data_IF_962545268041
#
_entry.id   IF_962545268041
#
_cell.length_a   1.000
_cell.length_b   1.000
_cell.length_c   1.000
_cell.angle_alpha   90.00
_cell.angle_beta   90.00
_cell.angle_gamma   90.00
#
_symmetry.space_group_name_H-M   'P 1'
#
loop_
_entity.id
_entity.type
_entity.pdbx_description
1 polymer ?
#
# COMPACT_ATOMS: atom_id res chain seq x y z
N UNK A 1 -15.19 -6.08 3.45
CA UNK A 1 -14.72 -7.15 2.47
C UNK A 1 -13.43 -7.24 2.32
N UNK A 2 -12.09 -7.52 2.08
CA UNK A 2 -11.21 -7.63 1.79
C UNK A 2 -11.61 -8.62 0.44
N UNK A 3 -10.84 -7.34 -0.55
CA UNK A 3 -10.78 -7.78 -2.19
C UNK A 3 -9.44 -8.60 -2.70
N UNK A 4 -9.89 -9.95 -3.19
CA UNK A 4 -8.69 -10.46 -3.60
C UNK A 4 -7.18 -9.63 -4.70
N UNK A 5 -5.93 -10.00 -4.80
CA UNK A 5 -5.03 -9.20 -5.26
C UNK A 5 -5.58 -9.51 -6.88
N UNK A 6 -5.40 -8.04 -7.73
CA UNK A 6 -5.66 -8.33 -8.93
C UNK A 6 -4.17 -9.07 -9.60
N UNK A 7 -4.13 -9.72 -10.35
CA UNK A 7 -2.72 -9.99 -11.06
C UNK A 7 -2.75 -9.26 -12.15
N UNK A 8 -4.15 -9.30 -12.97
CA UNK A 8 -4.00 -8.80 -14.45
C UNK A 8 -3.04 -7.65 -14.59
N UNK A 9 -2.94 -6.64 -13.68
CA UNK A 9 -2.09 -5.61 -14.62
C UNK A 9 -0.44 -5.59 -13.93
N UNK A 10 -0.40 -6.37 -13.74
CA UNK A 10 0.91 -7.28 -13.23
C UNK A 10 1.86 -8.08 -14.58
N UNK A 11 0.87 -8.84 -15.31
CA UNK A 11 0.76 -9.42 -16.46
C UNK A 11 1.14 -9.02 -17.78
N UNK A 12 0.15 -7.34 -17.39
CA UNK A 12 0.26 -6.58 -18.79
C UNK A 12 1.30 -5.86 -18.96
N UNK A 13 2.16 -5.43 -17.51
CA UNK A 13 3.60 -4.92 -17.18
C UNK A 13 4.50 -5.84 -17.76
N UNK A 14 4.66 -7.43 -16.95
CA UNK A 14 5.28 -7.91 -17.62
C UNK A 14 5.06 -8.81 -19.00
N UNK A 15 4.22 -8.28 -19.99
CA UNK A 15 4.30 -8.85 -20.86
C UNK A 15 3.89 -10.47 -21.02
N UNK A 16 3.30 -10.97 -19.56
CA UNK A 16 3.41 -12.40 -19.32
C UNK A 16 4.41 -13.36 -19.12
N UNK A 17 5.71 -12.10 -18.43
CA UNK A 17 6.96 -12.70 -18.11
C UNK A 17 6.45 -13.22 -16.67
N UNK A 18 6.78 -14.43 -16.40
CA UNK A 18 6.53 -14.84 -15.25
C UNK A 18 7.69 -14.68 -14.20
N UNK A 19 8.94 -14.61 -14.49
CA UNK A 19 9.93 -14.10 -13.90
C UNK A 19 9.53 -12.72 -13.69
N UNK A 20 9.52 -11.74 -14.25
CA UNK A 20 8.97 -10.40 -13.92
C UNK A 20 8.25 -9.86 -12.97
N UNK A 21 6.35 -10.49 -12.97
CA UNK A 21 6.15 -10.82 -12.07
C UNK A 21 5.99 -11.17 -10.91
N UNK A 22 6.93 -12.34 -10.54
CA UNK A 22 7.74 -12.70 -9.26
C UNK A 22 8.71 -11.57 -8.79
N UNK A 23 9.88 -10.93 -9.51
CA UNK A 23 10.04 -9.48 -9.33
C UNK A 23 9.30 -8.46 -8.44
N UNK A 24 8.03 -8.39 -9.51
CA UNK A 24 7.49 -7.10 -9.44
C UNK A 24 6.22 -7.63 -7.40
N UNK A 25 6.10 -8.92 -7.11
CA UNK A 25 5.49 -9.50 -6.15
C UNK A 25 6.46 -9.21 -5.01
N UNK A 26 8.15 -9.03 -5.01
CA UNK A 26 8.84 -9.29 -4.27
C UNK A 26 9.02 -7.87 -3.66
N UNK A 27 9.13 -6.69 -4.71
CA UNK A 27 9.16 -5.62 -4.50
C UNK A 27 7.57 -4.76 -3.94
N UNK A 28 6.57 -5.57 -4.14
CA UNK A 28 5.50 -4.99 -3.54
C UNK A 28 5.14 -5.39 -2.04
N UNK A 29 6.26 -7.17 -1.83
CA UNK A 29 5.88 -7.29 -0.19
C UNK A 29 7.00 -6.11 0.74
N UNK A 30 7.98 -6.08 -0.34
CA UNK A 30 9.19 -5.18 0.48
C UNK A 30 8.16 -3.98 1.32
N UNK A 31 7.66 -3.12 -0.07
CA UNK A 31 6.59 -1.87 0.42
C UNK A 31 5.78 -2.02 1.19
N UNK A 32 4.57 -2.83 1.34
CA UNK A 32 3.83 -3.43 2.22
C UNK A 32 4.31 -3.99 3.51
N UNK A 33 5.55 -4.18 4.01
CA UNK A 33 6.44 -4.30 4.75
C UNK A 33 6.75 -3.35 5.61
N UNK A 34 7.68 -2.40 4.69
CA UNK A 34 8.57 -1.52 4.73
C UNK A 34 7.87 -0.15 5.37
N UNK A 35 6.79 0.28 4.54
CA UNK A 35 5.66 1.81 4.47
C UNK A 35 5.26 1.94 5.67
N UNK A 36 4.51 0.98 5.78
CA UNK A 36 3.50 1.36 7.29
C UNK A 36 4.50 1.60 8.65
N UNK A 37 5.07 0.86 9.25
CA UNK A 37 6.23 1.46 10.17
C UNK A 37 6.40 2.92 9.98
N UNK A 38 7.18 3.38 8.73
CA UNK A 38 7.40 4.49 8.01
C UNK A 38 6.33 5.41 8.15
N UNK A 39 5.45 5.15 7.98
CA UNK A 39 3.84 6.08 7.92
C UNK A 39 3.98 6.07 10.08
N UNK A 40 3.56 5.67 10.53
CA UNK A 40 2.93 5.52 12.17
C UNK A 40 4.46 6.30 12.74
N UNK A 41 5.60 6.15 12.09
CA UNK A 41 6.80 6.84 12.92
C UNK A 41 6.68 8.53 12.50
N UNK A 42 6.10 8.70 11.03
CA UNK A 42 6.21 9.92 10.50
C UNK A 42 4.91 10.90 11.16
N UNK A 43 3.77 10.04 11.69
CA UNK A 43 2.50 10.64 12.39
C UNK A 43 2.64 10.46 13.55
N UNK A 44 3.48 10.27 14.32
CA UNK A 44 4.36 10.10 16.18
C UNK A 44 4.89 11.25 15.91
N UNK A 45 5.87 11.33 15.27
CA UNK A 45 6.94 12.52 15.04
C UNK A 45 6.14 14.08 14.33
N UNK A 46 4.75 13.56 13.77
CA UNK A 46 3.88 15.16 13.45
C UNK A 46 4.05 15.73 12.24
N UNK A 47 5.17 14.65 11.57
CA UNK A 47 5.84 14.99 10.20
C UNK A 47 4.90 14.89 8.96
N UNK A 48 3.56 15.66 9.34
CA UNK A 48 2.59 15.54 8.39
C UNK A 48 2.65 15.75 6.82
N UNK A 49 3.57 16.81 6.29
CA UNK A 49 3.94 17.01 4.65
C UNK A 49 4.61 15.46 4.24
N UNK A 50 5.87 15.07 5.53
CA UNK A 50 6.43 13.53 4.83
C UNK A 50 5.55 12.74 4.65
N UNK A 51 4.59 12.23 6.01
CA UNK A 51 3.53 11.27 5.85
C UNK A 51 2.48 11.32 4.59
N UNK A 52 1.99 12.43 4.08
CA UNK A 52 1.43 12.92 2.78
C UNK A 52 2.32 12.20 1.66
N UNK A 53 3.06 12.87 1.19
CA UNK A 53 4.46 12.36 0.25
C UNK A 53 4.50 10.61 0.18
N UNK A 54 4.75 10.06 1.64
CA UNK A 54 5.01 8.97 1.71
C UNK A 54 3.97 8.05 1.43
N UNK A 55 2.51 9.16 1.32
CA UNK A 55 1.03 8.06 1.38
C UNK A 55 1.18 8.05 -0.59
N UNK A 56 1.56 9.03 -0.94
CA UNK A 56 1.85 8.96 -2.07
C UNK A 56 2.64 8.44 -3.16
N UNK A 57 3.42 8.34 -2.86
CA UNK A 57 4.57 6.48 -2.83
C UNK A 57 3.99 5.65 -2.83
N UNK A 58 3.60 5.46 -1.83
CA UNK A 58 2.72 4.05 -1.69
C UNK A 58 1.53 3.85 -2.29
N UNK A 59 0.83 4.98 -2.20
CA UNK A 59 -0.35 4.77 -3.73
C UNK A 59 0.19 4.30 -5.17
N UNK A 60 1.67 4.58 -5.07
CA UNK A 60 1.62 4.40 -6.84
C UNK A 60 1.98 3.08 -6.50
N UNK A 61 2.37 2.31 -5.80
CA UNK A 61 2.94 0.94 -5.38
C UNK A 61 1.46 -0.30 -5.09
N UNK A 62 0.60 0.46 -4.79
CA UNK A 62 -0.65 -0.52 -4.45
C UNK A 62 -1.34 -0.44 -6.02
N UNK A 63 -1.04 0.68 -6.89
CA UNK A 63 -2.12 0.93 -7.85
C UNK A 63 -2.56 -0.17 -8.80
N UNK A 64 -1.73 -1.38 -8.84
CA UNK A 64 -1.87 -2.05 -9.92
C UNK A 64 -2.64 -3.50 -9.10
N UNK A 65 -2.84 -3.56 -8.05
CA UNK A 65 -3.29 -4.68 -6.89
C UNK A 65 -4.83 -4.88 -7.16
N UNK A 66 -5.48 -4.01 -7.66
CA UNK A 66 -7.08 -3.65 -7.41
C UNK A 66 -7.37 -3.91 -5.94
N UNK A 67 -6.37 -3.50 -5.49
CA UNK A 67 -6.69 -3.04 -3.68
C UNK A 67 -7.06 -1.55 -3.42
N UNK A 68 -8.80 -1.63 -4.27
CA UNK A 68 -9.64 -0.05 -4.16
C UNK A 68 -9.43 0.43 -2.46
N UNK A 69 -10.23 -0.32 -1.11
CA UNK A 69 -10.11 0.45 -0.22
C UNK A 69 -8.58 0.66 0.34
N UNK A 70 -8.01 0.03 -0.01
CA UNK A 70 -6.28 0.42 0.58
C UNK A 70 -5.70 1.46 0.13
N UNK A 71 -5.84 1.39 -1.73
CA UNK A 71 -5.49 3.16 -2.13
C UNK A 71 -6.40 3.93 -1.77
N UNK A 72 -7.75 3.86 -1.61
CA UNK A 72 -8.46 4.77 -0.91
C UNK A 72 -8.01 5.66 0.41
N UNK A 73 -8.05 4.83 1.13
CA UNK A 73 -6.82 5.02 2.59
C UNK A 73 -5.85 5.94 2.69
N UNK A 74 -4.85 5.56 1.54
CA UNK A 74 -3.71 6.12 1.07
C UNK A 74 -4.08 7.42 0.43
N UNK A 75 -4.97 7.97 -0.54
CA UNK A 75 -5.18 8.72 -0.93
C UNK A 75 -6.13 10.14 0.13
N UNK A 76 -6.84 9.54 1.04
CA UNK A 76 -7.34 9.68 1.74
C UNK A 76 -6.24 10.92 3.26
N UNK A 77 -5.20 10.16 3.29
CA UNK A 77 -4.08 10.85 3.84
C UNK A 77 -3.22 11.59 3.02
N UNK A 78 -3.32 11.24 1.39
CA UNK A 78 -2.39 12.28 0.80
C UNK A 78 -3.33 13.73 0.85
N UNK A 79 -4.42 13.71 0.57
CA UNK A 79 -5.11 15.07 0.61
C UNK A 79 -5.55 15.21 1.91
N UNK A 80 -5.57 15.04 3.35
CA UNK A 80 -5.64 15.20 4.20
C UNK A 80 -6.02 17.13 4.83
N UNK A 81 -4.86 17.54 4.06
CA UNK A 81 -4.49 18.68 4.70
C UNK A 81 -5.82 19.50 3.73
N UNK A 82 -5.79 19.04 2.84
CA UNK A 82 -6.81 20.00 1.71
C UNK A 82 -8.48 19.59 2.80
N UNK A 83 -8.62 18.71 3.03
CA UNK A 83 -9.72 18.42 3.27
C UNK A 83 -9.99 18.91 5.25
N UNK A 84 -9.23 19.08 5.89
CA UNK A 84 -8.99 19.76 6.96
C UNK A 84 -9.14 18.15 8.07
N UNK A 85 -8.21 17.36 7.81
CA UNK A 85 -8.43 16.30 8.48
C UNK A 85 -7.66 16.82 10.08
N UNK A 86 -8.23 16.13 10.93
CA UNK A 86 -7.54 16.05 12.51
C UNK A 86 -6.42 15.36 12.68
N UNK A 87 -6.28 15.25 13.48
CA UNK A 87 -4.67 14.19 13.79
C UNK A 87 -5.44 13.07 14.01
N UNK A 88 -6.59 13.26 14.70
CA UNK A 88 -7.23 11.75 15.40
C UNK A 88 -7.71 11.41 14.16
N UNK A 89 -8.48 11.98 13.42
CA UNK A 89 -8.75 11.02 11.79
C UNK A 89 -7.47 11.08 10.97
N UNK A 90 -6.34 11.52 10.72
CA UNK A 90 -5.38 11.28 10.45
C UNK A 90 -4.41 10.05 10.71
N UNK A 91 -4.50 9.73 12.42
CA UNK A 91 -3.86 8.64 13.10
C UNK A 91 -5.08 7.46 12.79
N UNK A 92 -5.93 7.53 12.42
CA UNK A 92 -7.48 6.59 12.53
C UNK A 92 -6.74 5.54 10.85
N UNK A 93 -6.74 6.77 9.72
CA UNK A 93 -6.26 6.52 8.61
C UNK A 93 -5.16 5.73 8.25
N UNK A 94 -4.04 6.19 9.22
CA UNK A 94 -2.67 5.59 9.48
C UNK A 94 -2.89 3.96 9.81
N UNK A 95 -3.32 3.60 10.74
CA UNK A 95 -4.25 2.50 11.23
C UNK A 95 -4.91 1.97 10.56
N UNK A 96 -5.30 2.16 10.00
CA UNK A 96 -6.22 1.13 8.59
C UNK A 96 -5.56 1.02 7.55
N UNK A 97 -4.87 1.95 7.20
CA UNK A 97 -3.70 1.48 5.90
C UNK A 97 -2.41 -0.06 6.15
N UNK A 98 -2.09 0.65 7.47
CA UNK A 98 -1.73 -0.50 8.34
C UNK A 98 -2.03 -1.63 8.53
N UNK A 99 -3.27 -1.89 8.63
CA UNK A 99 -3.97 -3.42 8.53
C UNK A 99 -4.38 -3.30 6.99
N UNK A 100 -4.55 -2.62 6.52
CA UNK A 100 -4.96 -3.08 4.80
C UNK A 100 -3.32 -3.79 4.44
N UNK A 101 -2.42 -3.20 4.66
CA UNK A 101 -0.92 -3.34 4.47
C UNK A 101 -0.88 -5.10 5.11
N UNK A 102 -1.28 -5.31 6.04
CA UNK A 102 -0.90 -6.59 6.51
C UNK A 102 -1.72 -7.95 5.85
N UNK A 103 -3.04 -7.37 5.77
CA UNK A 103 -3.98 -8.24 4.45
C UNK A 103 -3.03 -8.56 2.93
N UNK A 104 -2.99 -7.62 2.95
CA UNK A 104 -2.57 -7.66 1.49
C UNK A 104 -0.97 -8.39 1.15
N UNK A 105 -0.16 -8.10 2.06
CA UNK A 105 1.12 -8.77 2.47
C UNK A 105 1.09 -10.46 2.36
N UNK A 106 -0.01 -10.60 3.37
CA UNK A 106 -0.29 -12.21 3.67
C UNK A 106 -0.42 -12.86 1.93
N UNK A 107 -1.57 -12.02 1.47
CA UNK A 107 -2.07 -12.49 -0.10
C UNK A 107 -0.50 -12.67 -1.10
N UNK A 108 -0.13 -11.75 -0.61
CA UNK A 108 1.68 -11.61 -1.77
C UNK A 108 2.49 -12.82 -1.33
N UNK A 109 2.62 -13.11 -0.01
CA UNK A 109 2.95 -13.64 0.08
C UNK A 109 3.17 -15.67 -0.28
N UNK A 110 1.20 -15.75 -0.24
CA UNK A 110 1.00 -16.58 -0.55
C UNK A 110 1.38 -16.95 -2.05
N UNK A 111 1.12 -15.94 -3.03
CA UNK A 111 1.25 -16.06 -4.48
C UNK A 111 3.01 -15.68 -5.00
N UNK A 112 3.71 -15.70 -3.67
CA UNK A 112 5.46 -15.90 -4.14
C UNK A 112 5.40 -17.23 -3.92
N UNK A 113 4.85 -18.01 -2.38
CA UNK A 113 5.00 -19.26 -2.61
C UNK A 113 4.37 -20.43 -3.70
N UNK A 114 3.50 -19.99 -4.06
CA UNK A 114 2.92 -20.30 -5.15
C UNK A 114 3.53 -20.87 -6.68
N UNK A 115 4.28 -19.50 -6.62
CA UNK A 115 5.48 -19.47 -8.02
C UNK A 115 6.82 -19.81 -7.87
N UNK A 116 6.78 -19.81 -6.84
CA UNK A 116 8.09 -20.65 -5.92
C UNK A 116 8.83 -22.27 -7.10
#
# INVERSE_FOLDING_TARGET
>A
MHKPLDLSHFYDIAEGNEDFVKKLLLILQKNLNEYPPQMQSLFDKKSMLALRELAHKFKSCIAYTGADEFNKLLVDIETSEVDNLSEVQIGLLVRKASEQAQLLAKEVANLIKEKA
#
